data_IF_015689762479
#
_entry.id   IF_015689762479
#
_cell.length_a   1.000
_cell.length_b   1.000
_cell.length_c   1.000
_cell.angle_alpha   90.00
_cell.angle_beta   90.00
_cell.angle_gamma   90.00
#
_symmetry.space_group_name_H-M   'P 1'
#
loop_
_entity.id
_entity.type
_entity.pdbx_description
1 polymer ?
#
# COMPACT_ATOMS: atom_id res chain seq x y z
N UNK A 1 4.11 27.84 -6.71
CA UNK A 1 5.38 27.17 -6.17
C UNK A 1 4.47 25.68 -6.72
N UNK A 2 5.50 24.78 -7.61
CA UNK A 2 5.11 23.82 -8.56
C UNK A 2 4.64 22.45 -6.61
N UNK A 3 3.61 21.99 -6.50
CA UNK A 3 3.84 20.44 -5.11
C UNK A 3 3.31 19.29 -6.21
N UNK A 4 4.19 18.06 -5.63
CA UNK A 4 4.40 16.71 -6.13
C UNK A 4 3.56 15.85 -5.22
N UNK A 5 2.85 15.22 -5.84
CA UNK A 5 2.43 14.38 -4.87
C UNK A 5 2.86 12.89 -5.04
N UNK A 6 3.80 12.32 -4.09
CA UNK A 6 4.52 11.02 -4.40
C UNK A 6 2.89 10.00 -3.87
N UNK A 7 3.05 8.71 -4.75
CA UNK A 7 2.51 7.47 -3.78
C UNK A 7 3.47 6.64 -3.92
N UNK A 8 3.44 6.11 -2.05
CA UNK A 8 4.53 5.37 -1.91
C UNK A 8 3.89 4.12 -1.19
N UNK A 9 4.62 2.78 -0.98
CA UNK A 9 4.60 1.94 0.04
C UNK A 9 4.41 2.30 1.40
N UNK A 10 3.47 2.04 2.21
CA UNK A 10 3.42 2.24 3.86
C UNK A 10 4.61 1.08 4.10
N UNK A 11 6.07 2.17 4.18
CA UNK A 11 7.14 1.93 5.05
C UNK A 11 6.48 1.14 6.01
N UNK A 12 7.47 0.37 7.17
CA UNK A 12 7.04 0.10 8.76
C UNK A 12 7.78 1.42 9.21
N UNK A 13 7.03 2.15 9.89
CA UNK A 13 6.86 3.65 10.13
C UNK A 13 8.29 4.36 10.63
N UNK A 14 9.37 3.40 11.26
CA UNK A 14 10.03 3.62 11.72
C UNK A 14 11.48 3.23 11.35
N UNK A 15 12.26 3.52 9.89
CA UNK A 15 13.45 3.54 9.13
C UNK A 15 14.76 4.70 9.96
N UNK A 16 15.20 3.56 11.02
CA UNK A 16 16.11 3.44 11.60
C UNK A 16 17.36 2.64 10.23
N UNK A 17 18.63 2.97 9.74
CA UNK A 17 19.37 2.09 8.92
C UNK A 17 18.76 0.74 8.97
N UNK A 18 19.19 -0.02 9.99
CA UNK A 18 18.94 -1.66 10.57
C UNK A 18 17.44 -1.75 9.36
N UNK A 19 16.32 -1.28 9.48
CA UNK A 19 14.96 -2.08 8.62
C UNK A 19 15.51 -2.07 7.34
N UNK A 20 15.98 -0.98 6.42
CA UNK A 20 16.65 -1.36 5.08
C UNK A 20 17.08 -2.48 5.14
N UNK A 21 18.32 -2.67 6.08
CA UNK A 21 18.99 -3.99 5.69
C UNK A 21 18.55 -5.27 6.20
N UNK A 22 16.98 -5.38 6.95
CA UNK A 22 16.59 -6.24 6.98
C UNK A 22 15.66 -6.74 5.74
N UNK A 23 15.00 -5.56 5.24
CA UNK A 23 14.52 -5.91 3.88
C UNK A 23 15.02 -6.31 2.78
N UNK A 24 16.43 -6.08 2.93
CA UNK A 24 17.41 -6.65 1.74
C UNK A 24 18.35 -7.50 2.69
N UNK A 25 17.94 -8.25 3.76
CA UNK A 25 18.50 -9.43 3.94
C UNK A 25 17.22 -10.49 3.40
N UNK A 26 16.13 -10.13 3.94
CA UNK A 26 14.53 -10.77 3.81
C UNK A 26 14.43 -10.93 1.98
N UNK A 27 15.14 -10.08 1.11
CA UNK A 27 15.07 -10.20 -0.07
C UNK A 27 13.61 -9.60 -0.49
N UNK A 28 13.47 -8.67 0.13
CA UNK A 28 11.86 -7.63 0.04
C UNK A 28 12.41 -6.69 -0.71
N UNK A 29 12.94 -6.91 -2.07
CA UNK A 29 12.89 -5.96 -3.05
C UNK A 29 12.05 -4.96 -3.22
N UNK A 30 11.03 -5.10 -3.50
CA UNK A 30 10.01 -4.27 -3.59
C UNK A 30 9.41 -3.23 -2.31
N UNK A 31 9.48 -3.46 -1.59
CA UNK A 31 10.21 -2.05 0.15
C UNK A 31 11.12 -1.61 -0.21
N UNK A 32 11.94 -2.12 -0.64
CA UNK A 32 13.47 -1.37 -0.66
C UNK A 32 13.35 -0.27 -1.91
N UNK A 33 12.96 -0.36 -2.75
CA UNK A 33 12.90 -0.06 -4.42
C UNK A 33 11.61 1.44 -4.00
N UNK A 34 10.64 1.04 -3.24
CA UNK A 34 9.98 1.98 -3.15
C UNK A 34 10.17 2.66 -1.67
N UNK A 35 11.55 2.30 -1.02
CA UNK A 35 11.32 3.25 0.07
C UNK A 35 12.78 4.23 -0.79
N UNK A 36 13.65 3.44 -1.11
CA UNK A 36 14.49 4.77 -2.04
C UNK A 36 13.80 5.78 -3.20
N UNK A 37 12.74 5.31 -3.92
CA UNK A 37 11.89 6.15 -4.54
C UNK A 37 11.68 7.45 -3.95
N UNK A 38 10.98 7.38 -2.78
CA UNK A 38 10.26 7.78 -1.98
C UNK A 38 11.46 9.44 -1.59
N UNK A 39 12.75 8.47 -1.02
CA UNK A 39 13.89 9.25 -0.20
C UNK A 39 14.26 10.21 -1.49
N UNK A 40 14.41 9.70 -2.83
CA UNK A 40 15.11 10.26 -3.88
C UNK A 40 13.86 11.49 -4.16
N UNK A 41 12.89 11.23 -4.16
CA UNK A 41 11.75 12.06 -4.86
C UNK A 41 11.82 13.61 -3.17
N UNK A 42 12.15 13.20 -2.30
CA UNK A 42 12.15 14.31 -0.90
C UNK A 42 13.72 15.20 -1.81
N UNK A 43 14.48 14.46 -1.80
CA UNK A 43 16.05 15.10 -2.05
C UNK A 43 16.02 15.65 -3.85
N UNK A 44 15.46 15.25 -4.70
CA UNK A 44 15.11 15.90 -5.62
C UNK A 44 14.01 17.10 -5.85
N UNK A 45 12.92 17.18 -4.93
CA UNK A 45 12.07 18.57 -4.38
C UNK A 45 12.65 19.49 -3.59
N UNK A 46 13.92 18.75 -2.38
CA UNK A 46 14.45 20.34 -1.70
C UNK A 46 15.47 20.43 -2.82
N UNK A 47 16.33 20.05 -3.56
CA UNK A 47 17.39 20.61 -4.18
C UNK A 47 16.32 21.96 -5.83
N UNK A 48 15.35 21.28 -6.15
CA UNK A 48 14.62 21.75 -7.11
C UNK A 48 13.58 23.18 -6.56
N UNK A 49 13.26 23.02 -5.17
CA UNK A 49 12.09 24.04 -4.41
C UNK A 49 10.95 23.40 -4.84
N UNK A 50 10.45 22.21 -4.66
CA UNK A 50 9.25 21.55 -5.56
C UNK A 50 8.73 21.09 -4.01
N UNK A 51 8.19 21.04 -3.80
CA UNK A 51 7.30 20.95 -2.69
C UNK A 51 6.72 19.44 -2.78
N UNK A 52 7.46 18.64 -1.81
CA UNK A 52 7.00 16.77 -1.87
C UNK A 52 5.72 16.61 -0.60
N UNK A 53 4.73 16.13 -1.15
CA UNK A 53 4.22 14.98 -0.18
C UNK A 53 3.62 14.04 -0.75
N UNK A 54 4.13 12.81 0.83
CA UNK A 54 3.91 11.70 0.19
C UNK A 54 2.98 10.88 0.68
N UNK A 55 2.07 10.34 0.31
CA UNK A 55 1.26 8.99 0.94
C UNK A 55 1.04 7.26 0.67
N UNK A 56 1.39 7.15 1.71
CA UNK A 56 1.57 5.80 2.01
C UNK A 56 0.51 4.60 2.15
N UNK A 57 0.14 4.37 1.15
CA UNK A 57 -0.96 3.21 1.22
C UNK A 57 -0.76 1.87 1.79
N UNK A 58 -1.30 1.24 2.62
CA UNK A 58 -1.11 -0.38 2.78
C UNK A 58 -1.96 -1.25 1.87
N UNK A 59 -2.07 -2.18 2.17
CA UNK A 59 -3.00 -3.25 1.26
C UNK A 59 -4.41 -2.33 0.41
N UNK A 60 -4.21 -2.13 -0.87
CA UNK A 60 -4.98 -1.26 -1.36
C UNK A 60 -6.37 -2.20 -1.77
N UNK A 61 -7.18 -2.27 -1.59
CA UNK A 61 -8.35 -3.21 -1.83
C UNK A 61 -9.45 -2.08 -2.61
N UNK A 62 -10.55 -2.62 -3.46
CA UNK A 62 -11.57 -2.12 -4.61
C UNK A 62 -11.74 -2.26 -5.88
N UNK A 63 -12.66 -1.71 -6.05
CA UNK A 63 -13.23 -2.00 -7.60
C UNK A 63 -11.79 -1.38 -8.58
N UNK A 64 -11.61 -2.60 -9.52
CA UNK A 64 -10.53 -2.42 -10.71
C UNK A 64 -11.09 -1.52 -11.64
N UNK A 65 -10.41 -0.39 -12.02
CA UNK A 65 -10.83 0.33 -13.32
C UNK A 65 -10.65 -0.46 -14.69
N UNK A 66 -9.56 -1.45 -14.95
CA UNK A 66 -9.32 -1.41 -16.36
C UNK A 66 -9.14 -3.25 -15.24
N UNK A 67 -9.78 -4.72 -15.93
CA UNK A 67 -9.42 -5.76 -15.85
C UNK A 67 -8.51 -6.54 -16.68
N UNK A 68 -7.79 -5.31 -17.41
CA UNK A 68 -6.75 -5.97 -18.17
C UNK A 68 -5.12 -6.51 -17.99
N UNK A 69 -5.32 -5.22 -16.70
CA UNK A 69 -3.78 -4.68 -16.04
C UNK A 69 -4.41 -4.86 -14.84
N UNK A 70 -4.46 -6.15 -13.97
CA UNK A 70 -4.67 -6.44 -12.50
C UNK A 70 -3.26 -5.12 -11.55
N UNK A 71 -3.64 -4.39 -10.53
CA UNK A 71 -2.58 -3.69 -9.82
C UNK A 71 -2.34 -5.24 -9.19
N UNK A 72 -0.84 -4.38 -8.51
CA UNK A 72 -0.32 -5.56 -7.46
C UNK A 72 -0.60 -5.52 -6.39
N UNK A 73 -1.66 -4.91 -5.76
CA UNK A 73 -2.52 -5.17 -5.13
C UNK A 73 -3.49 -5.82 -5.35
N UNK A 74 -4.09 -6.26 -6.66
CA UNK A 74 -5.07 -7.17 -7.09
C UNK A 74 -4.57 -8.61 -7.34
N UNK A 75 -3.13 -8.70 -7.67
CA UNK A 75 -2.95 -9.43 -7.99
C UNK A 75 -2.27 -9.99 -6.07
N UNK A 76 -1.95 -9.94 -5.42
CA UNK A 76 -1.93 -9.94 -3.72
C UNK A 76 -2.81 -10.91 -3.65
N UNK A 77 -4.20 -9.67 -3.51
CA UNK A 77 -5.22 -10.29 -3.20
C UNK A 77 -5.34 -11.65 -3.53
N UNK A 78 -5.40 -11.14 -5.36
CA UNK A 78 -5.81 -12.59 -5.65
C UNK A 78 -5.08 -13.90 -5.78
N UNK A 79 -3.70 -14.24 -4.87
CA UNK A 79 -3.02 -15.63 -4.67
C UNK A 79 -3.22 -15.27 -3.39
N UNK A 80 -4.03 -14.66 -1.94
CA UNK A 80 -4.39 -14.70 -1.09
C UNK A 80 -5.64 -15.29 -1.43
N UNK A 81 -6.84 -15.49 -2.24
CA UNK A 81 -8.07 -15.60 -2.50
C UNK A 81 -7.80 -17.55 -3.11
N UNK A 82 -6.85 -17.87 -3.81
CA UNK A 82 -7.08 -18.54 -4.50
C UNK A 82 -5.66 -19.63 -3.24
N UNK A 83 -5.23 -19.55 -2.08
CA UNK A 83 -4.43 -19.88 -0.63
C UNK A 83 -3.03 -20.18 -1.52
N UNK A 84 -2.30 -19.26 -2.21
CA UNK A 84 -1.49 -19.38 -2.77
C UNK A 84 0.06 -18.59 -2.02
N UNK A 85 -0.42 -18.08 -0.89
CA UNK A 85 0.09 -16.91 -0.28
C UNK A 85 1.38 -18.49 0.93
N UNK A 86 1.99 -18.20 0.61
CA UNK A 86 3.10 -18.49 1.55
C UNK A 86 3.21 -17.42 2.43
N UNK A 87 2.59 -16.88 2.89
CA UNK A 87 2.73 -15.45 3.68
C UNK A 87 2.16 -16.40 5.17
N UNK A 88 2.65 -16.24 6.23
CA UNK A 88 2.39 -16.48 7.36
C UNK A 88 2.15 -15.26 8.48
N UNK A 89 1.11 -14.88 7.66
CA UNK A 89 0.62 -13.36 8.16
C UNK A 89 -1.19 -13.84 8.66
N UNK A 90 -1.18 -13.10 9.61
CA UNK A 90 -2.61 -13.59 9.77
C UNK A 90 -3.34 -12.18 10.07
N UNK A 91 -2.77 -11.03 9.73
CA UNK A 91 -3.62 -10.12 9.55
C UNK A 91 -2.79 -8.88 8.33
N UNK A 92 -4.09 -8.29 7.94
CA UNK A 92 -3.73 -7.39 6.53
C UNK A 92 -4.20 -5.90 6.70
N UNK A 93 -3.36 -4.98 6.96
CA UNK A 93 -3.96 -3.78 6.79
C UNK A 93 -4.34 -3.34 5.35
N UNK A 94 -5.87 -2.85 5.17
CA UNK A 94 -6.27 -2.38 4.12
C UNK A 94 -6.64 -1.39 4.33
N UNK A 95 -7.20 -0.61 2.79
CA UNK A 95 -7.84 0.50 2.78
C UNK A 95 -8.23 0.87 1.29
N UNK A 96 -9.39 1.17 1.15
CA UNK A 96 -10.01 1.07 -0.46
C UNK A 96 -9.14 1.99 -1.17
N UNK A 97 -9.49 1.97 -2.54
CA UNK A 97 -8.66 2.92 -3.45
C UNK A 97 -9.33 4.25 -3.76
N UNK A 98 -10.90 4.30 -3.22
CA UNK A 98 -11.36 5.29 -3.39
C UNK A 98 -11.12 6.43 -2.35
N UNK A 99 -10.59 5.82 -0.86
CA UNK A 99 -10.07 6.62 0.25
C UNK A 99 -8.69 7.12 0.07
N UNK A 100 -7.87 6.15 -0.87
CA UNK A 100 -6.88 6.80 -1.25
C UNK A 100 -6.47 7.94 -2.22
N UNK A 101 -7.59 7.93 -3.47
CA UNK A 101 -7.83 8.65 -4.52
C UNK A 101 -8.28 10.35 -3.75
N UNK A 102 -9.18 10.04 -2.79
CA UNK A 102 -9.68 11.24 -2.11
C UNK A 102 -8.26 12.20 -1.22
N UNK A 103 -7.77 10.72 -0.49
CA UNK A 103 -6.68 11.57 0.34
C UNK A 103 -5.66 12.22 -0.91
N UNK A 104 -5.05 11.93 -1.96
CA UNK A 104 -4.49 12.44 -2.33
C UNK A 104 -5.04 13.42 -2.71
N UNK A 105 -6.12 14.36 -3.75
CA UNK A 105 -6.97 15.25 -3.71
C UNK A 105 -6.55 16.53 -2.92
N UNK A 106 -6.98 15.54 -0.86
CA UNK A 106 -7.27 16.50 -0.17
C UNK A 106 -5.73 16.81 0.20
N UNK A 107 -4.88 16.16 0.08
CA UNK A 107 -3.22 16.30 0.29
C UNK A 107 -3.04 17.54 -0.93
N UNK A 108 -2.90 17.34 -1.70
CA UNK A 108 -2.87 18.38 -3.01
C UNK A 108 -3.52 19.60 -2.71
N UNK A 109 -4.67 20.18 -2.39
CA UNK A 109 -5.31 21.08 -2.09
C UNK A 109 -4.92 21.63 -0.91
N UNK A 110 -4.95 21.18 -0.08
CA UNK A 110 -4.46 21.82 1.39
C UNK A 110 -3.11 22.20 1.46
N UNK A 111 -2.88 23.48 1.54
CA UNK A 111 -1.59 24.11 1.64
C UNK A 111 -1.10 23.65 2.74
N UNK A 112 -0.86 23.45 3.76
CA UNK A 112 -0.19 22.94 4.78
C UNK A 112 -0.02 21.44 4.98
N UNK A 113 -0.48 20.71 4.23
CA UNK A 113 -0.08 19.21 3.66
C UNK A 113 1.39 19.29 3.73
N UNK A 114 2.35 18.38 4.46
CA UNK A 114 3.87 18.30 4.12
C UNK A 114 4.50 16.64 4.82
N UNK A 115 5.01 16.53 4.11
CA UNK A 115 5.78 15.43 4.42
C UNK A 115 5.37 13.99 3.95
N UNK A 116 4.93 13.27 5.04
CA UNK A 116 4.32 11.69 5.02
C UNK A 116 3.46 11.34 5.81
N UNK A 117 2.35 10.67 4.86
CA UNK A 117 1.12 10.31 5.19
C UNK A 117 0.85 8.88 5.46
N UNK A 118 0.50 8.33 6.19
CA UNK A 118 -0.09 6.53 6.62
C UNK A 118 -1.26 6.63 6.23
N UNK A 119 -1.52 5.86 4.39
CA UNK A 119 -3.02 6.09 4.08
C UNK A 119 -3.37 4.50 4.54
N UNK A 120 -4.27 4.20 5.33
CA UNK A 120 -4.65 2.62 6.05
C UNK A 120 -5.68 3.31 6.84
N UNK A 121 -7.10 1.84 6.48
CA UNK A 121 -8.48 2.35 7.22
C UNK A 121 -8.90 0.92 8.48
N UNK A 122 -8.05 0.03 7.58
CA UNK A 122 -8.63 -1.41 8.50
C UNK A 122 -7.30 -2.63 8.81
N UNK A 123 -7.33 -3.22 10.16
CA UNK A 123 -6.87 -4.18 10.22
C UNK A 123 -7.49 -5.24 10.03
N UNK A 124 -7.49 -6.43 9.42
CA UNK A 124 -8.64 -7.31 9.18
C UNK A 124 -7.39 -8.86 9.20
N UNK A 125 -8.23 -9.50 10.08
CA UNK A 125 -7.82 -10.86 10.20
C UNK A 125 -8.34 -11.61 9.26
N UNK A 126 -7.03 -12.82 8.60
CA UNK A 126 -7.13 -13.12 7.23
C UNK A 126 -8.30 -14.44 7.38
N UNK A 127 -8.63 -14.89 8.01
CA UNK A 127 -9.84 -15.56 8.79
C UNK A 127 -11.16 -15.05 8.92
N UNK A 128 -11.57 -14.09 9.40
CA UNK A 128 -12.36 -13.29 9.32
C UNK A 128 -12.85 -12.35 7.84
N UNK A 129 -11.91 -12.44 6.96
CA UNK A 129 -11.79 -12.01 5.69
C UNK A 129 -12.15 -12.88 5.19
N UNK A 130 -11.78 -14.17 4.87
CA UNK A 130 -12.65 -15.16 4.64
C UNK A 130 -13.60 -15.64 5.04
N UNK A 131 -14.39 -15.77 6.33
CA UNK A 131 -15.56 -15.84 6.53
C UNK A 131 -16.90 -15.09 6.11
N UNK A 132 -16.26 -13.42 6.06
CA UNK A 132 -17.28 -12.77 5.30
C UNK A 132 -17.14 -13.23 4.07
N UNK A 133 -16.07 -13.72 3.14
CA UNK A 133 -16.15 -13.82 1.55
C UNK A 133 -17.03 -15.04 1.48
N UNK A 134 -17.11 -15.55 2.14
CA UNK A 134 -17.75 -17.09 1.79
C UNK A 134 -18.91 -16.59 2.20
N UNK A 135 -19.75 -16.28 3.07
CA UNK A 135 -20.84 -15.44 3.36
C UNK A 135 -21.49 -14.83 2.52
N UNK A 136 -20.62 -14.07 1.77
CA UNK A 136 -21.13 -12.98 0.63
C UNK A 136 -21.11 -13.47 -0.82
N UNK A 137 -20.37 -14.62 -0.78
CA UNK A 137 -20.04 -15.11 -2.60
C UNK A 137 -19.81 -16.91 -1.99
N UNK A 138 -20.97 -17.55 -1.44
CA UNK A 138 -20.78 -19.08 -0.93
C UNK A 138 -20.43 -20.08 -2.07
N UNK A 139 -20.64 -19.71 -3.58
CA UNK A 139 -19.98 -20.59 -4.72
C UNK A 139 -18.89 -20.03 -5.05
N UNK A 140 -18.35 -19.27 -4.02
CA UNK A 140 -16.38 -19.61 -5.12
C UNK A 140 -15.77 -20.57 -4.39
N UNK A 141 -14.68 -21.32 -4.73
CA UNK A 141 -13.68 -22.39 -4.61
C UNK A 141 -12.52 -21.58 -3.41
N UNK A 142 -12.87 -21.66 -2.31
CA UNK A 142 -12.03 -20.73 -1.18
C UNK A 142 -11.51 -22.37 -1.14
N UNK A 143 -10.01 -21.72 -0.62
CA UNK A 143 -8.48 -22.62 -0.49
C UNK A 143 -9.25 -23.66 0.85
N UNK A 144 -9.18 -25.13 1.13
CA UNK A 144 -9.54 -25.65 2.22
C UNK A 144 -8.54 -25.69 2.85
N UNK A 145 -8.52 -25.54 4.36
CA UNK A 145 -7.23 -25.11 4.79
C UNK A 145 -6.12 -26.67 5.41
#
# INVERSE_FOLDING_TARGET
MGRLLIVTHHKVTHLIRSQLYLCIIVQEWYAVAKTEAEREAFEYGHRAGIEVVSICPTLVVGPVMNHAVPSGSSFVFSNFLKGISNLSIDRLMTVDVRDVAEAMVLMYEKPEAEGRYICTAHLLRIHDMFELLESLYPDLNYPNE
#
